data_IF_204286774840
#
_entry.id   IF_204286774840
#
_cell.length_a   1.000
_cell.length_b   1.000
_cell.length_c   1.000
_cell.angle_alpha   90.00
_cell.angle_beta   90.00
_cell.angle_gamma   90.00
#
_symmetry.space_group_name_H-M   'P 1'
#
loop_
_entity.id
_entity.type
_entity.pdbx_description
1 polymer ?
#
# COMPACT_ATOMS: atom_id res chain seq x y z
N UNK A 1 5.18 -13.81 15.74
CA UNK A 1 5.20 -12.95 17.09
C UNK A 1 5.58 -14.64 18.21
N UNK A 2 6.84 -14.54 19.26
CA UNK A 2 6.29 -14.99 20.02
C UNK A 2 5.13 -15.43 20.76
N UNK A 3 4.29 -16.55 20.69
CA UNK A 3 3.43 -16.59 21.13
C UNK A 3 3.40 -16.94 22.90
N UNK A 4 4.28 -17.26 23.29
CA UNK A 4 4.58 -17.68 24.88
C UNK A 4 5.02 -16.60 25.67
N UNK A 5 5.10 -15.34 25.34
CA UNK A 5 5.85 -14.33 26.58
C UNK A 5 4.18 -13.66 26.45
N UNK A 6 3.20 -13.69 25.51
CA UNK A 6 2.07 -13.27 26.14
C UNK A 6 0.86 -13.67 25.57
N UNK A 7 0.47 -14.05 26.86
CA UNK A 7 -1.24 -15.13 26.72
C UNK A 7 -2.42 -14.60 26.50
N UNK A 8 -2.06 -13.17 26.14
CA UNK A 8 -3.55 -12.51 26.07
C UNK A 8 -3.65 -11.64 24.70
N UNK A 9 -2.18 -11.74 23.73
CA UNK A 9 -1.96 -11.14 22.31
C UNK A 9 -2.82 -11.47 21.66
N UNK A 10 -3.90 -10.43 21.15
CA UNK A 10 -4.80 -10.74 20.08
C UNK A 10 -4.06 -11.18 18.85
N UNK A 11 -3.81 -12.65 17.99
CA UNK A 11 -3.33 -12.85 17.21
C UNK A 11 -3.25 -12.24 15.87
N UNK A 12 -4.48 -11.30 15.47
CA UNK A 12 -5.25 -10.91 14.84
C UNK A 12 -4.30 -9.50 14.59
N UNK A 13 -4.57 -8.80 13.58
CA UNK A 13 -4.02 -7.46 13.22
C UNK A 13 -4.98 -6.23 13.16
N UNK A 14 -5.99 -6.34 13.14
CA UNK A 14 -6.41 -5.10 13.26
C UNK A 14 -6.99 -4.37 14.17
N UNK A 15 -6.68 -4.84 15.49
CA UNK A 15 -6.75 -4.00 16.59
C UNK A 15 -5.24 -2.90 16.58
N UNK A 16 -4.39 -3.55 16.18
CA UNK A 16 -3.26 -2.40 15.90
C UNK A 16 -3.31 -1.60 14.32
N UNK A 17 -3.97 -1.76 13.66
CA UNK A 17 -4.49 -0.85 12.62
C UNK A 17 -5.14 0.13 12.82
N UNK A 18 -6.23 -0.24 13.74
CA UNK A 18 -7.48 0.93 14.40
C UNK A 18 -6.43 1.94 15.23
N UNK A 19 -5.44 1.25 16.01
CA UNK A 19 -4.96 2.27 16.84
C UNK A 19 -3.85 2.96 16.06
N UNK A 20 -3.23 2.79 15.33
CA UNK A 20 -2.35 3.53 14.38
C UNK A 20 -2.99 4.30 13.10
N UNK A 21 -4.45 4.22 12.28
CA UNK A 21 -5.22 4.85 12.11
C UNK A 21 -5.62 6.12 13.10
N UNK A 22 -5.92 5.78 14.29
CA UNK A 22 -6.63 6.76 15.34
C UNK A 22 -5.65 7.98 15.25
N UNK A 23 -4.30 7.24 16.20
CA UNK A 23 -2.84 8.08 15.63
C UNK A 23 -2.92 8.92 14.64
N UNK A 24 -2.41 8.44 13.69
CA UNK A 24 -2.68 9.68 12.38
C UNK A 24 -3.21 10.44 12.10
N UNK A 25 -5.00 10.47 12.28
CA UNK A 25 -6.07 11.36 13.08
C UNK A 25 -5.81 12.22 13.52
N UNK A 26 -5.31 12.38 14.86
CA UNK A 26 -4.94 12.65 16.00
C UNK A 26 -3.62 13.74 15.53
N UNK A 27 -2.94 13.48 14.95
CA UNK A 27 -1.85 14.23 14.55
C UNK A 27 -1.91 14.83 13.46
N UNK A 28 -2.56 14.64 12.63
CA UNK A 28 -3.46 15.08 11.59
C UNK A 28 -3.78 16.45 11.70
N UNK A 29 -5.22 16.38 12.68
CA UNK A 29 -5.94 17.37 13.32
C UNK A 29 -4.75 18.36 13.68
N UNK A 30 -4.05 17.70 14.81
CA UNK A 30 -3.19 18.45 16.02
C UNK A 30 -2.38 19.76 14.87
N UNK A 31 -1.64 18.76 13.96
CA UNK A 31 -0.80 19.61 13.47
C UNK A 31 -2.02 21.02 12.27
N UNK A 32 -2.92 20.56 12.05
CA UNK A 32 -3.75 21.49 11.28
C UNK A 32 -4.27 22.55 12.40
N UNK A 33 -4.43 22.14 13.34
CA UNK A 33 -5.03 23.31 14.04
C UNK A 33 -3.71 23.96 14.71
N UNK A 34 -2.83 23.48 14.81
CA UNK A 34 -1.75 24.65 14.58
C UNK A 34 -0.95 25.56 13.83
N UNK A 35 -1.46 24.96 12.29
CA UNK A 35 -1.31 25.46 11.11
C UNK A 35 -2.44 26.68 10.81
N UNK A 36 -3.33 26.67 11.22
CA UNK A 36 -4.74 27.38 11.40
C UNK A 36 -4.74 28.33 12.20
N UNK A 37 -4.11 28.21 13.52
CA UNK A 37 -3.70 29.22 14.19
C UNK A 37 -2.92 29.73 14.38
N UNK A 38 -1.69 29.42 13.78
CA UNK A 38 -0.36 30.36 13.28
C UNK A 38 -1.15 31.60 12.01
N UNK A 39 -1.70 30.54 11.19
CA UNK A 39 -2.20 31.81 9.79
C UNK A 39 -3.76 32.61 10.58
N UNK A 40 -3.68 32.84 11.28
CA UNK A 40 -4.74 33.46 11.43
C UNK A 40 -5.98 33.87 11.04
N UNK A 41 -6.70 32.45 10.84
CA UNK A 41 -8.01 31.96 11.02
C UNK A 41 -8.27 32.21 9.10
N UNK A 42 -6.98 32.71 7.93
CA UNK A 42 -6.77 32.52 7.09
C UNK A 42 -5.87 31.65 6.22
N UNK A 43 -6.58 30.43 6.65
CA UNK A 43 -5.56 29.44 6.08
C UNK A 43 -6.12 29.05 4.70
N UNK A 44 -4.53 29.59 3.88
CA UNK A 44 -5.21 29.39 2.34
C UNK A 44 -4.77 27.93 2.13
N UNK A 45 -5.95 26.74 1.79
CA UNK A 45 -6.27 25.79 1.20
C UNK A 45 -7.12 25.81 -0.03
N UNK A 46 -6.26 25.33 -1.15
CA UNK A 46 -6.59 25.10 -2.46
C UNK A 46 -7.79 24.09 -2.23
N UNK A 47 -8.87 24.61 -1.92
CA UNK A 47 -10.32 23.40 -2.24
C UNK A 47 -10.34 22.34 -3.28
N UNK A 48 -9.90 23.07 -4.35
CA UNK A 48 -9.98 21.70 -5.76
C UNK A 48 -8.70 20.58 -5.07
N UNK A 49 -7.67 21.00 -4.50
CA UNK A 49 -6.61 20.15 -3.95
C UNK A 49 -6.87 19.38 -3.06
N UNK A 50 -7.31 20.07 -2.25
CA UNK A 50 -8.07 19.59 -0.55
C UNK A 50 -8.85 17.57 -1.26
N UNK A 51 -9.75 18.00 -1.95
CA UNK A 51 -10.69 16.49 -2.52
C UNK A 51 -9.52 15.84 -2.81
N UNK A 52 -8.81 15.96 -3.88
CA UNK A 52 -8.40 14.84 -4.50
C UNK A 52 -6.77 14.31 -3.64
N UNK A 53 -6.37 14.99 -2.55
CA UNK A 53 -5.81 14.75 -1.28
C UNK A 53 -6.03 13.63 -0.52
N UNK A 54 -7.78 14.13 -0.15
CA UNK A 54 -8.29 13.23 0.96
C UNK A 54 -8.60 12.07 0.79
N UNK A 55 -9.36 11.46 -1.32
CA UNK A 55 -8.82 10.84 -1.74
C UNK A 55 -8.32 9.99 -1.68
N UNK A 56 -6.93 10.17 -2.01
CA UNK A 56 -5.50 9.52 -2.37
C UNK A 56 -5.30 8.93 -0.78
N UNK A 57 -5.39 9.62 0.18
CA UNK A 57 -5.07 9.75 1.90
C UNK A 57 -5.66 8.13 2.11
N UNK A 58 -7.45 8.26 1.44
CA UNK A 58 -8.60 7.06 1.87
C UNK A 58 -7.70 6.10 1.20
N UNK A 59 -7.61 5.81 -0.32
CA UNK A 59 -6.81 4.68 -0.67
C UNK A 59 -5.49 4.36 -0.39
N UNK A 60 -4.70 5.47 0.12
CA UNK A 60 -3.63 4.62 1.07
C UNK A 60 -3.66 3.90 1.84
N UNK A 61 -4.87 4.37 2.58
CA UNK A 61 -5.59 3.81 4.10
C UNK A 61 -6.06 2.53 3.85
N UNK A 62 -6.38 1.88 2.61
CA UNK A 62 -7.49 0.90 2.21
C UNK A 62 -6.32 -0.01 1.52
N UNK A 63 -4.87 0.36 1.47
CA UNK A 63 -3.55 -0.10 0.83
C UNK A 63 -2.89 -0.61 1.72
N UNK A 64 -3.16 0.41 2.65
CA UNK A 64 -2.18 -0.33 4.01
C UNK A 64 -2.84 -1.04 4.65
N UNK A 65 -4.35 -1.32 4.62
CA UNK A 65 -4.94 -2.06 5.41
C UNK A 65 -4.61 -3.55 4.82
N UNK A 66 -4.46 -3.36 3.62
CA UNK A 66 -5.04 -4.46 2.61
C UNK A 66 -3.07 -5.62 3.23
N UNK A 67 -2.41 -4.33 3.65
CA UNK A 67 -1.01 -4.56 3.41
C UNK A 67 -0.64 -5.14 4.65
N UNK A 68 -0.95 -4.96 5.66
CA UNK A 68 -0.91 -5.38 7.14
C UNK A 68 -1.70 -6.72 7.01
N UNK A 69 -2.64 -6.89 6.36
CA UNK A 69 -3.31 -8.42 6.43
C UNK A 69 -2.80 -9.52 5.85
N UNK A 70 -2.01 -8.75 4.42
CA UNK A 70 -1.22 -9.78 3.97
C UNK A 70 -0.21 -10.14 4.56
N UNK A 71 0.84 -9.08 5.12
CA UNK A 71 1.97 -9.44 5.81
C UNK A 71 1.36 -10.89 6.89
N UNK A 72 0.21 -10.69 7.65
CA UNK A 72 -0.44 -11.82 8.71
C UNK A 72 -0.31 -12.94 8.34
N UNK A 73 -0.96 -13.15 6.96
CA UNK A 73 -1.47 -14.50 6.02
C UNK A 73 -0.20 -14.85 5.92
N UNK A 74 0.80 -14.18 5.21
CA UNK A 74 1.57 -14.90 3.93
C UNK A 74 3.43 -14.42 4.71
N UNK A 75 3.30 -13.99 6.00
CA UNK A 75 4.39 -13.63 6.47
C UNK A 75 5.38 -12.25 5.83
N UNK A 76 5.96 -11.67 6.80
CA UNK A 76 6.84 -10.31 6.18
C UNK A 76 7.28 -10.49 5.14
N UNK A 77 8.24 -12.08 4.95
CA UNK A 77 9.51 -11.99 3.88
C UNK A 77 9.00 -12.50 2.76
N UNK A 78 7.49 -12.70 2.66
CA UNK A 78 7.03 -13.00 1.15
C UNK A 78 6.10 -11.91 0.61
N UNK A 79 4.78 -11.17 2.11
CA UNK A 79 4.47 -10.06 1.17
C UNK A 79 5.11 -8.98 1.66
N UNK A 80 6.18 -8.20 1.47
CA UNK A 80 6.91 -7.35 1.01
C UNK A 80 7.30 -7.42 -0.70
N UNK A 81 7.91 -8.20 -0.94
CA UNK A 81 8.44 -8.48 -2.46
C UNK A 81 6.91 -8.54 -2.86
N UNK A 82 5.73 -9.44 -2.80
CA UNK A 82 4.88 -9.53 -3.75
C UNK A 82 3.77 -7.72 -3.66
N UNK A 83 4.02 -7.39 -2.87
CA UNK A 83 3.42 -6.07 -2.81
C UNK A 83 3.83 -4.82 -3.03
N UNK A 84 5.19 -5.15 -3.30
CA UNK A 84 6.32 -4.05 -4.40
C UNK A 84 5.80 -4.09 -5.41
N UNK A 85 5.95 -5.32 -6.25
CA UNK A 85 5.98 -5.82 -6.95
C UNK A 85 4.51 -5.49 -7.78
N UNK A 86 3.57 -5.93 -7.31
CA UNK A 86 1.74 -6.10 -7.75
C UNK A 86 1.55 -4.29 -7.88
N UNK A 87 1.64 -3.21 -7.16
CA UNK A 87 1.23 -2.09 -7.42
C UNK A 87 2.14 -1.54 -8.73
N UNK A 88 3.87 -1.66 -8.61
CA UNK A 88 4.66 -1.42 -9.73
C UNK A 88 3.92 -1.47 -11.34
N UNK A 89 3.20 -3.02 -11.31
CA UNK A 89 2.96 -3.64 -12.34
C UNK A 89 1.23 -2.86 -12.64
N UNK A 90 0.72 -2.52 -11.93
CA UNK A 90 -1.10 -1.60 -11.96
C UNK A 90 -0.37 -0.49 -12.68
N UNK A 91 0.42 -0.37 -12.14
CA UNK A 91 1.14 1.54 -12.46
C UNK A 91 1.55 1.69 -13.81
N UNK A 92 2.48 0.50 -13.94
CA UNK A 92 3.21 0.59 -15.41
C UNK A 92 2.28 0.42 -16.02
N UNK A 93 1.47 -0.15 -16.01
CA UNK A 93 0.15 -0.74 -16.98
C UNK A 93 -0.78 0.32 -17.06
N UNK A 94 -1.14 1.33 -16.40
CA UNK A 94 -1.66 2.03 -16.42
C UNK A 94 -1.46 3.48 -17.26
N UNK A 95 -0.27 3.71 -16.74
CA UNK A 95 1.20 4.54 -17.46
C UNK A 95 0.96 4.12 -19.09
N UNK A 96 0.74 2.84 -19.34
CA UNK A 96 1.03 2.35 -21.37
C UNK A 96 -0.28 2.51 -21.65
N UNK A 97 -1.43 2.63 -20.66
CA UNK A 97 -2.62 2.38 -21.74
C UNK A 97 -3.35 3.76 -21.46
N UNK A 98 -3.27 4.49 -20.43
CA UNK A 98 -3.54 5.95 -20.31
C UNK A 98 -2.93 6.85 -21.65
N UNK A 99 -1.54 6.96 -20.74
CA UNK A 99 -0.43 8.16 -21.37
C UNK A 99 -0.43 7.45 -23.26
N UNK A 100 -0.32 6.55 -23.25
CA UNK A 100 -0.02 5.81 -24.59
C UNK A 100 1.49 6.24 -24.83
N UNK A 101 2.32 6.50 -23.30
CA UNK A 101 3.87 6.83 -23.54
C UNK A 101 4.83 6.06 -24.62
N UNK A 102 3.98 4.83 -24.66
CA UNK A 102 5.03 3.37 -25.85
C UNK A 102 4.13 2.86 -27.01
N UNK A 103 4.18 3.78 -28.15
CA UNK A 103 3.46 2.95 -29.48
C UNK A 103 4.80 2.44 -29.95
N UNK A 104 5.94 2.26 -29.05
CA UNK A 104 6.62 0.74 -30.43
C UNK A 104 6.32 -0.23 -30.28
N UNK A 105 6.34 -1.20 -30.90
CA UNK A 105 5.99 -2.77 -30.82
C UNK A 105 7.35 -3.53 -30.28
N UNK A 106 8.55 -2.99 -30.46
CA UNK A 106 9.98 -3.41 -29.50
C UNK A 106 9.56 -2.99 -28.20
N UNK A 107 9.10 -2.35 -27.63
CA UNK A 107 9.52 -1.78 -26.39
C UNK A 107 7.92 -2.36 -25.49
N UNK A 108 6.61 -2.77 -26.40
CA UNK A 108 5.61 -3.19 -26.08
C UNK A 108 6.19 -5.02 -25.23
N UNK A 109 7.03 -5.35 -26.50
CA UNK A 109 7.45 -7.04 -25.84
C UNK A 109 7.93 -7.05 -25.00
N UNK A 110 9.54 -6.18 -24.90
CA UNK A 110 9.89 -6.08 -23.45
C UNK A 110 9.49 -6.36 -22.75
N UNK A 111 8.57 -5.10 -22.58
CA UNK A 111 7.33 -5.06 -21.30
C UNK A 111 6.81 -6.07 -21.08
N UNK A 112 6.00 -6.85 -22.23
CA UNK A 112 5.51 -8.09 -21.84
C UNK A 112 6.06 -8.99 -21.23
N UNK A 113 7.16 -9.43 -21.85
CA UNK A 113 8.56 -10.06 -20.89
C UNK A 113 8.63 -9.54 -19.45
N UNK A 114 8.58 -8.62 -18.92
CA UNK A 114 9.08 -8.04 -18.16
C UNK A 114 7.85 -8.66 -17.20
N UNK A 115 6.37 -8.53 -17.74
CA UNK A 115 5.45 -8.59 -16.71
C UNK A 115 5.46 -10.29 -16.93
N UNK A 116 5.35 -10.95 -17.57
CA UNK A 116 5.96 -12.11 -17.59
C UNK A 116 6.33 -13.10 -16.32
N UNK A 117 7.91 -12.40 -16.46
CA UNK A 117 9.03 -12.68 -15.36
C UNK A 117 8.24 -12.35 -14.37
N UNK A 118 7.99 -10.79 -14.16
CA UNK A 118 7.18 -10.38 -12.74
C UNK A 118 5.76 -11.31 -11.84
N UNK A 119 4.90 -11.85 -13.05
CA UNK A 119 4.13 -13.15 -12.55
C UNK A 119 4.59 -13.83 -12.34
N UNK A 120 5.37 -14.83 -13.00
CA UNK A 120 6.49 -16.19 -12.66
C UNK A 120 7.28 -15.61 -11.44
N UNK A 121 7.61 -14.74 -10.96
CA UNK A 121 8.43 -14.04 -9.77
C UNK A 121 7.03 -14.42 -8.75
N UNK A 122 6.29 -14.26 -8.68
CA UNK A 122 4.83 -13.84 -7.58
C UNK A 122 4.08 -15.36 -8.04
N UNK A 123 4.21 -15.97 -8.69
CA UNK A 123 3.71 -17.43 -8.97
C UNK A 123 4.88 -18.24 -8.03
N UNK A 124 6.32 -18.50 -8.23
CA UNK A 124 7.17 -18.90 -7.68
C UNK A 124 7.30 -18.57 -6.02
N UNK A 125 7.15 -17.23 -5.61
CA UNK A 125 6.79 -17.07 -3.65
C UNK A 125 5.70 -17.75 -3.46
N UNK A 126 4.61 -17.69 -4.51
CA UNK A 126 3.34 -18.09 -3.80
C UNK A 126 3.61 -19.78 -3.84
N UNK A 127 3.58 -20.04 -4.86
CA UNK A 127 3.94 -22.10 -4.55
C UNK A 127 4.73 -22.74 -3.57
N UNK A 128 6.03 -21.69 -3.25
CA UNK A 128 6.95 -21.65 -2.39
C UNK A 128 6.61 -22.08 -0.74
N UNK A 129 5.31 -21.14 -0.80
CA UNK A 129 4.61 -21.68 0.68
C UNK A 129 4.01 -22.29 0.69
N UNK A 130 3.25 -22.69 -0.14
CA UNK A 130 2.87 -23.90 -0.31
C UNK A 130 2.70 -25.60 0.46
N UNK A 131 4.51 -25.35 -0.64
CA UNK A 131 5.65 -26.68 -0.45
C UNK A 131 6.17 -26.62 0.95
N UNK A 132 5.90 -24.90 1.75
CA UNK A 132 6.41 -24.92 3.13
C UNK A 132 5.57 -25.59 4.41
N UNK A 133 4.47 -25.57 3.87
CA UNK A 133 3.28 -25.42 5.15
C UNK A 133 2.63 -26.43 4.98
N UNK A 134 3.05 -28.42 5.26
CA UNK A 134 2.61 -28.98 5.16
C UNK A 134 1.76 -29.22 6.73
#
# INVERSE_FOLDING_TARGET
>A
AHPEEFPGATDSSPPYLFSFYSGVLSTSIFIFVIYSFFKRNNPWINARAALPAMLSGAIFAIAMTSFVVAIDRLQAAIAYPICAMAPGLVVSLWSILYFREITGRRNLTILTIAYGFTLLGVALMTLSREVTTP
#
